data_IF_120078208119
#
_entry.id   IF_120078208119
#
_cell.length_a   1.000
_cell.length_b   1.000
_cell.length_c   1.000
_cell.angle_alpha   90.00
_cell.angle_beta   90.00
_cell.angle_gamma   90.00
#
_symmetry.space_group_name_H-M   'P 1'
#
loop_
_entity.id
_entity.type
_entity.pdbx_description
1 polymer ?
#
# COMPACT_ATOMS: atom_id res chain seq x y z
N UNK A 1 -5.61 -19.70 -18.32
CA UNK A 1 -4.45 -19.20 -17.59
C UNK A 1 -4.70 -18.17 -17.00
N UNK A 2 -4.65 -17.45 -15.62
CA UNK A 2 -4.79 -16.07 -14.85
C UNK A 2 -3.31 -15.60 -15.10
N UNK A 3 -3.45 -14.99 -15.24
CA UNK A 3 -1.60 -14.07 -15.41
C UNK A 3 -1.21 -12.60 -15.30
N UNK A 4 -2.35 -11.70 -15.14
CA UNK A 4 -2.18 -10.53 -15.41
C UNK A 4 -3.42 -9.82 -14.41
N UNK A 5 -3.01 -8.97 -13.81
CA UNK A 5 -4.30 -7.59 -13.61
C UNK A 5 -5.16 -8.19 -13.87
N UNK A 6 -5.20 -7.95 -14.68
CA UNK A 6 -6.72 -7.39 -15.92
C UNK A 6 -7.44 -8.48 -15.94
N UNK A 7 -6.91 -9.54 -16.31
CA UNK A 7 -7.37 -11.23 -16.07
C UNK A 7 -8.38 -11.27 -14.99
N UNK A 8 -7.33 -11.19 -14.10
CA UNK A 8 -8.19 -11.05 -12.74
C UNK A 8 -9.71 -10.18 -12.29
N UNK A 9 -9.44 -9.58 -12.59
CA UNK A 9 -10.18 -8.16 -12.77
C UNK A 9 -11.27 -9.00 -13.62
N UNK A 10 -11.25 -9.48 -14.45
CA UNK A 10 -12.36 -10.20 -15.80
C UNK A 10 -12.83 -11.19 -14.96
N UNK A 11 -11.84 -12.02 -14.19
CA UNK A 11 -12.75 -13.14 -14.10
C UNK A 11 -13.34 -13.48 -12.76
N UNK A 12 -13.15 -12.08 -11.85
CA UNK A 12 -13.77 -11.55 -10.99
C UNK A 12 -15.15 -11.20 -11.12
N UNK A 13 -15.91 -11.05 -12.58
CA UNK A 13 -17.10 -10.47 -13.13
C UNK A 13 -17.73 -11.77 -13.45
N UNK A 14 -17.25 -12.70 -13.62
CA UNK A 14 -18.29 -14.32 -14.29
C UNK A 14 -19.16 -14.60 -13.25
N UNK A 15 -19.09 -14.67 -12.09
CA UNK A 15 -19.82 -14.99 -11.30
C UNK A 15 -19.64 -15.16 -9.86
N UNK A 16 -20.45 -15.22 -8.34
CA UNK A 16 -20.13 -15.12 -7.27
C UNK A 16 -19.20 -16.14 -6.65
N UNK A 17 -18.74 -16.97 -7.40
CA UNK A 17 -18.09 -17.92 -6.95
C UNK A 17 -16.99 -17.62 -7.49
N UNK A 18 -16.91 -17.23 -8.63
CA UNK A 18 -15.54 -16.61 -9.50
C UNK A 18 -14.83 -15.27 -8.27
N UNK A 19 -16.05 -14.48 -8.28
CA UNK A 19 -15.77 -13.03 -7.32
C UNK A 19 -14.98 -13.69 -6.08
N UNK A 20 -15.70 -14.87 -5.53
CA UNK A 20 -15.20 -15.47 -3.74
C UNK A 20 -13.83 -15.80 -4.23
N UNK A 21 -13.55 -16.63 -5.19
CA UNK A 21 -12.45 -17.26 -5.36
C UNK A 21 -11.08 -16.01 -5.51
N UNK A 22 -11.52 -15.41 -6.72
CA UNK A 22 -10.64 -14.25 -7.03
C UNK A 22 -10.14 -13.38 -5.60
N UNK A 23 -11.34 -12.95 -5.05
CA UNK A 23 -10.98 -12.11 -3.64
C UNK A 23 -10.20 -12.79 -2.77
N UNK A 24 -10.52 -13.55 -2.61
CA UNK A 24 -9.53 -14.75 -1.38
C UNK A 24 -8.38 -14.61 -1.51
N UNK A 25 -7.69 -15.20 -3.10
CA UNK A 25 -6.81 -15.67 -3.49
C UNK A 25 -5.81 -14.35 -3.56
N UNK A 26 -6.48 -13.34 -3.73
CA UNK A 26 -5.59 -11.80 -4.36
C UNK A 26 -4.50 -11.86 -3.12
N UNK A 27 -3.62 -11.63 -3.56
CA UNK A 27 -2.46 -10.99 -3.00
C UNK A 27 -1.85 -9.85 -2.89
N UNK A 28 -1.59 -9.41 -4.41
CA UNK A 28 -1.39 -8.40 -4.32
C UNK A 28 -2.22 -7.16 -5.25
N UNK A 29 -1.91 -6.15 -4.94
CA UNK A 29 -3.10 -4.81 -5.32
C UNK A 29 -2.45 -3.84 -5.51
N UNK A 30 -2.56 -3.05 -6.81
CA UNK A 30 -2.34 -1.70 -7.36
C UNK A 30 -3.29 -0.67 -7.32
N UNK A 31 -2.85 0.32 -6.27
CA UNK A 31 -3.70 1.68 -6.60
C UNK A 31 -2.78 2.17 -6.88
N UNK A 32 -3.51 3.87 -8.39
CA UNK A 32 -2.72 4.22 -9.16
C UNK A 32 -2.80 5.50 -8.77
N UNK A 33 -4.03 6.09 -7.70
CA UNK A 33 -4.38 7.24 -6.79
C UNK A 33 -4.93 6.48 -5.42
N UNK A 34 -4.05 7.01 -4.46
CA UNK A 34 -4.68 6.91 -2.89
C UNK A 34 -5.94 7.21 -2.60
N UNK A 35 -6.69 8.50 -3.33
CA UNK A 35 -8.14 8.95 -2.80
C UNK A 35 -8.35 8.34 -4.15
N UNK A 36 -8.94 7.27 -4.72
CA UNK A 36 -9.07 6.64 -5.74
C UNK A 36 -10.51 5.42 -4.64
N UNK A 37 -10.00 5.37 -3.97
CA UNK A 37 -10.76 4.08 -2.63
C UNK A 37 -10.07 4.13 -1.21
N UNK A 38 -10.66 3.96 0.08
CA UNK A 38 -10.73 4.25 1.05
C UNK A 38 -9.45 2.45 1.36
N UNK A 39 -8.99 2.64 2.33
CA UNK A 39 -8.29 1.28 3.22
C UNK A 39 -9.46 0.43 3.64
N UNK A 40 -10.42 0.71 4.50
CA UNK A 40 -11.76 0.07 4.70
C UNK A 40 -12.11 -1.16 3.70
N UNK A 41 -12.76 -0.33 2.18
CA UNK A 41 -13.12 -0.32 1.41
C UNK A 41 -11.88 -1.74 0.42
N UNK A 42 -11.37 -1.35 0.43
CA UNK A 42 -9.25 -2.68 0.11
C UNK A 42 -9.98 -3.45 0.59
N UNK A 43 -9.88 -3.41 1.93
CA UNK A 43 -9.51 -4.60 2.88
C UNK A 43 -11.00 -5.43 3.37
N UNK A 44 -12.22 -4.81 3.05
CA UNK A 44 -13.34 -5.43 2.78
C UNK A 44 -12.87 -6.84 1.61
N UNK A 45 -12.91 -5.98 0.46
CA UNK A 45 -12.66 -6.34 -0.88
C UNK A 45 -11.56 -7.72 -0.98
N UNK A 46 -10.54 -7.59 -0.42
CA UNK A 46 -9.63 -8.58 -0.49
C UNK A 46 -9.06 -8.60 0.54
N UNK A 47 -9.27 -10.08 1.27
CA UNK A 47 -8.62 -10.19 3.11
C UNK A 47 -7.25 -10.37 2.88
N UNK A 48 -7.04 -10.84 1.88
CA UNK A 48 -5.77 -11.96 2.15
C UNK A 48 -4.38 -11.18 1.58
N UNK A 49 -4.37 -9.75 1.79
CA UNK A 49 -3.19 -8.91 0.53
C UNK A 49 -1.91 -9.22 0.99
N UNK A 50 -0.91 -9.33 0.28
CA UNK A 50 0.56 -9.52 0.84
C UNK A 50 1.67 -8.51 0.19
N UNK A 51 1.20 -7.45 -0.58
CA UNK A 51 1.64 -6.42 -1.05
C UNK A 51 0.73 -5.57 -1.97
N UNK A 52 1.13 -4.13 -1.38
CA UNK A 52 0.76 -3.52 -2.28
C UNK A 52 1.32 -2.24 -2.57
N UNK A 53 0.76 -1.74 -3.42
CA UNK A 53 1.70 -0.46 -4.54
C UNK A 53 0.70 0.24 -4.64
N UNK A 54 0.93 1.43 -3.64
CA UNK A 54 0.13 2.80 -3.51
C UNK A 54 0.80 4.52 -3.91
N UNK A 55 0.18 4.96 -4.94
CA UNK A 55 0.36 6.00 -5.52
C UNK A 55 0.07 7.24 -4.86
N UNK A 56 0.51 8.21 -4.74
CA UNK A 56 0.16 9.40 -4.41
C UNK A 56 -0.47 10.94 -4.95
N UNK A 57 0.87 11.80 -4.88
CA UNK A 57 0.55 13.04 -5.63
C UNK A 57 0.57 12.57 -7.14
N UNK A 58 0.00 13.66 -8.13
CA UNK A 58 0.18 14.05 -9.78
C UNK A 58 1.21 13.73 -10.18
N UNK A 59 1.89 13.36 -10.74
CA UNK A 59 3.03 13.10 -11.59
C UNK A 59 3.69 14.91 -11.94
N UNK A 60 2.84 15.58 -11.52
CA UNK A 60 3.54 17.53 -11.62
C UNK A 60 4.29 17.51 -10.36
N UNK A 61 4.08 16.65 -9.29
CA UNK A 61 4.90 16.82 -7.79
C UNK A 61 6.34 16.65 -8.47
N UNK A 62 6.65 15.99 -9.28
CA UNK A 62 8.08 15.58 -9.69
C UNK A 62 8.70 16.70 -10.61
N UNK A 63 7.75 18.18 -10.74
CA UNK A 63 8.23 19.06 -11.43
C UNK A 63 7.87 20.49 -10.50
N UNK A 64 7.81 20.28 -9.02
CA UNK A 64 7.14 21.23 -8.28
C UNK A 64 6.18 21.88 -8.23
N UNK A 65 5.28 21.25 -9.54
CA UNK A 65 4.24 22.24 -9.99
C UNK A 65 2.73 21.97 -9.16
N UNK A 66 3.33 21.02 -7.32
CA UNK A 66 2.19 20.44 -6.53
C UNK A 66 2.52 21.00 -5.36
N UNK A 67 1.53 21.85 -4.37
CA UNK A 67 1.77 22.25 -3.10
C UNK A 67 2.29 21.32 -2.38
N UNK A 68 3.12 21.36 -1.23
CA UNK A 68 4.17 21.05 -0.04
C UNK A 68 2.89 20.21 0.70
N UNK A 69 1.93 20.90 0.97
CA UNK A 69 0.64 20.56 1.86
C UNK A 69 -0.41 19.33 1.04
N UNK A 70 -0.02 18.86 -0.36
CA UNK A 70 -1.64 18.20 -1.33
C UNK A 70 -1.47 17.56 -0.45
N UNK A 71 -1.23 16.18 0.67
CA UNK A 71 -1.90 15.21 1.17
C UNK A 71 -0.61 13.74 0.60
N UNK A 72 -1.65 13.00 0.49
CA UNK A 72 -1.00 11.41 -0.07
C UNK A 72 -0.46 11.06 1.52
N UNK A 73 -0.86 11.20 2.37
CA UNK A 73 -0.45 10.71 3.88
C UNK A 73 -0.69 9.21 3.93
N UNK A 74 0.48 8.24 3.80
CA UNK A 74 0.36 7.09 4.16
C UNK A 74 -0.34 6.43 5.46
N UNK A 75 -0.22 7.24 6.65
CA UNK A 75 -0.25 6.88 7.59
C UNK A 75 -2.06 6.21 8.30
N UNK A 76 -2.64 6.82 7.49
CA UNK A 76 -4.47 6.32 7.81
C UNK A 76 -4.43 4.90 7.20
N UNK A 77 -3.52 4.87 6.03
CA UNK A 77 -3.20 3.37 4.90
C UNK A 77 -2.46 1.75 6.25
N UNK A 78 -1.80 2.78 6.71
CA UNK A 78 -0.52 1.66 7.57
C UNK A 78 -2.25 1.14 9.05
N UNK A 79 -2.68 2.18 9.83
CA UNK A 79 -3.62 1.72 10.80
C UNK A 79 -4.35 0.57 10.08
N UNK A 80 -4.66 0.71 9.31
CA UNK A 80 -5.78 -0.32 9.21
C UNK A 80 -5.65 -1.58 8.06
N UNK A 81 -4.47 -1.36 7.70
CA UNK A 81 -3.23 -2.32 7.16
C UNK A 81 -2.79 -3.15 8.61
N UNK A 82 -2.24 -2.60 9.49
CA UNK A 82 -1.52 -3.40 10.61
C UNK A 82 -3.01 -4.12 11.02
N UNK A 83 -4.35 -3.40 11.19
CA UNK A 83 -5.69 -4.57 11.64
C UNK A 83 -5.79 -5.41 11.28
N UNK A 84 -5.95 -5.08 9.85
CA UNK A 84 -6.13 -5.93 8.65
C UNK A 84 -5.60 -6.87 7.90
N UNK A 85 -4.45 -6.22 8.18
CA UNK A 85 -3.31 -7.46 7.27
C UNK A 85 -1.94 -7.22 8.21
N UNK A 86 -2.01 -7.89 9.14
CA UNK A 86 -0.67 -8.34 10.15
C UNK A 86 0.16 -9.17 9.47
N UNK A 87 0.22 -9.81 7.96
CA UNK A 87 0.54 -10.42 7.11
C UNK A 87 1.10 -9.85 6.23
N UNK A 88 1.30 -8.58 6.25
CA UNK A 88 1.94 -7.78 4.95
C UNK A 88 2.67 -7.99 5.01
N UNK A 89 3.79 -8.11 3.49
CA UNK A 89 5.23 -8.71 3.47
C UNK A 89 5.88 -7.27 2.36
N UNK A 90 4.97 -6.42 1.65
CA UNK A 90 5.19 -5.54 0.81
C UNK A 90 4.36 -4.22 0.72
N UNK A 91 5.46 -3.00 0.84
CA UNK A 91 4.63 -2.03 0.75
C UNK A 91 6.08 -1.23 -0.31
N UNK A 92 4.71 -0.64 -1.87
CA UNK A 92 5.29 0.03 -2.53
C UNK A 92 5.20 1.47 -3.15
N UNK A 93 5.41 2.39 -2.59
CA UNK A 93 5.04 4.16 -2.41
C UNK A 93 6.00 4.49 -3.29
N UNK A 94 4.88 5.22 -4.10
CA UNK A 94 5.21 6.26 -4.63
C UNK A 94 4.57 7.96 -4.95
N UNK A 95 5.30 9.08 -4.69
CA UNK A 95 5.00 10.32 -4.76
C UNK A 95 3.85 9.91 -2.81
N UNK A 96 4.16 9.67 -2.16
CA UNK A 96 3.26 9.75 -1.13
C UNK A 96 3.92 10.61 -0.39
N UNK A 97 3.10 11.13 1.38
CA UNK A 97 3.65 11.04 2.15
C UNK A 97 4.17 10.80 3.12
N UNK A 98 5.20 10.27 4.27
CA UNK A 98 5.61 9.35 4.81
C UNK A 98 6.31 10.21 5.83
N UNK A 99 6.40 10.25 7.15
CA UNK A 99 6.96 10.60 8.38
C UNK A 99 7.51 9.39 9.08
N UNK A 100 8.14 9.70 9.90
CA UNK A 100 9.33 9.10 10.60
C UNK A 100 8.45 8.07 11.71
N UNK A 101 7.92 8.54 12.25
CA UNK A 101 6.38 7.85 13.27
C UNK A 101 5.65 7.26 12.02
N UNK A 102 5.27 7.05 11.02
CA UNK A 102 4.99 6.22 10.01
C UNK A 102 5.92 5.09 9.50
N UNK A 103 7.10 5.18 9.54
CA UNK A 103 7.67 4.35 9.35
C UNK A 103 8.55 3.54 10.52
N UNK A 104 8.31 3.74 11.79
CA UNK A 104 8.27 3.49 13.06
C UNK A 104 7.15 2.23 13.37
N UNK A 105 5.92 2.99 13.01
CA UNK A 105 4.99 2.36 13.00
C UNK A 105 4.94 1.02 12.09
N UNK A 106 5.42 1.26 10.81
CA UNK A 106 5.20 0.22 9.70
C UNK A 106 6.08 -0.58 10.42
N UNK A 107 7.38 -0.28 10.88
CA UNK A 107 8.37 -1.65 11.55
C UNK A 107 7.94 -2.53 12.71
N UNK A 108 6.86 -2.15 13.21
CA UNK A 108 6.53 -2.39 14.39
C UNK A 108 5.11 -3.19 14.32
N UNK A 109 4.75 -2.70 13.06
CA UNK A 109 3.17 -3.27 12.88
C UNK A 109 2.70 -4.60 11.78
N UNK A 110 3.97 -4.70 11.57
CA UNK A 110 4.13 -5.83 10.15
C UNK A 110 5.63 -7.08 10.66
N UNK A 111 5.67 -8.05 11.63
CA UNK A 111 6.27 -8.96 11.88
C UNK A 111 6.73 -9.98 10.62
N UNK A 112 6.00 -9.30 9.45
CA UNK A 112 7.03 -10.23 8.27
C UNK A 112 7.09 -9.73 7.34
N UNK A 113 7.61 -8.43 7.46
CA UNK A 113 7.79 -7.78 6.00
C UNK A 113 9.15 -7.53 5.90
N UNK A 114 9.13 -7.91 4.36
CA UNK A 114 10.14 -8.18 3.52
C UNK A 114 10.46 -7.22 3.10
N UNK A 115 9.47 -6.42 2.46
CA UNK A 115 10.23 -5.34 1.19
C UNK A 115 9.31 -3.87 1.17
N UNK A 116 10.39 -2.57 1.05
CA UNK A 116 10.06 -1.33 1.61
C UNK A 116 10.74 -0.96 0.30
N UNK A 117 9.51 -0.42 -0.73
CA UNK A 117 10.05 1.09 -1.60
C UNK A 117 9.58 2.38 -1.75
N UNK A 118 10.41 3.28 -1.68
CA UNK A 118 10.05 4.77 -1.43
C UNK A 118 10.25 5.23 -2.72
N UNK A 119 9.58 5.73 -3.57
CA UNK A 119 9.84 6.74 -5.05
C UNK A 119 9.24 7.69 -5.17
N UNK A 120 10.10 8.84 -4.83
CA UNK A 120 9.87 9.83 -5.11
C UNK A 120 8.41 10.38 -3.69
N UNK A 121 8.97 9.74 -2.51
CA UNK A 121 8.14 9.48 -1.54
C UNK A 121 8.95 11.17 -0.43
N UNK A 122 8.33 11.98 0.22
CA UNK A 122 8.79 13.14 1.11
C UNK A 122 8.27 12.93 2.51
N UNK A 123 8.97 13.36 3.56
CA UNK A 123 8.55 14.06 4.36
C UNK A 123 8.57 13.16 5.78
N UNK A 124 9.73 11.85 5.62
CA UNK A 124 10.90 11.06 6.18
C UNK A 124 12.19 11.53 6.65
N UNK A 125 12.82 11.34 7.48
CA UNK A 125 14.38 11.21 7.37
C UNK A 125 15.34 10.03 7.75
N UNK A 126 16.78 10.24 7.99
CA UNK A 126 17.27 8.87 8.35
C UNK A 126 16.68 8.32 9.47
N UNK A 127 16.05 9.06 10.53
CA UNK A 127 16.01 8.43 11.90
C UNK A 127 14.97 6.93 11.92
N UNK A 128 13.32 7.62 10.80
CA UNK A 128 12.30 6.87 10.45
C UNK A 128 13.08 5.26 9.09
N UNK A 129 14.57 5.59 8.74
CA UNK A 129 15.28 4.65 7.86
C UNK A 129 15.67 3.43 9.20
N UNK A 130 16.56 3.79 9.98
CA UNK A 130 16.89 3.28 11.41
C UNK A 130 16.30 2.75 11.78
N UNK A 131 14.81 3.04 11.82
CA UNK A 131 13.40 2.53 12.86
C UNK A 131 13.67 0.82 11.41
N UNK A 132 12.89 1.08 10.59
CA UNK A 132 12.82 -0.06 9.50
C UNK A 132 13.94 -0.74 9.33
N UNK A 133 15.29 -0.88 9.43
CA UNK A 133 16.17 -1.68 9.26
C UNK A 133 16.87 -2.30 10.71
N UNK A 134 16.31 -1.39 11.98
CA UNK A 134 16.54 -2.26 12.89
C UNK A 134 15.29 -3.40 13.33
N UNK A 135 14.01 -3.17 12.98
CA UNK A 135 12.76 -3.21 13.54
C UNK A 135 11.78 -4.77 11.99
N UNK A 136 12.69 -4.38 10.66
CA UNK A 136 12.20 -4.95 10.18
C UNK A 136 13.44 -6.33 9.88
N UNK A 137 13.07 -7.50 10.27
CA UNK A 137 14.45 -8.16 10.04
C UNK A 137 13.86 -9.68 8.55
#
# INVERSE_FOLDING_TARGET
>A
MVKSRKDRSSVSLVCKEWYNAERWSRKNVFIGNCYSVTPEILTRRFPNIRSVTLKGKPRFSDFNLVPANWGADIHPWLVVFAEKYPFLEELKLKRMFVTDESLEFLAFSFPNFKALSLLSCDGFSTDGLAAVATYCK
#
